data_IF_325284420059
#
_entry.id   IF_325284420059
#
_cell.length_a   1.000
_cell.length_b   1.000
_cell.length_c   1.000
_cell.angle_alpha   90.00
_cell.angle_beta   90.00
_cell.angle_gamma   90.00
#
_symmetry.space_group_name_H-M   'P 1'
#
loop_
_entity.id
_entity.type
_entity.pdbx_description
1 polymer ?
#
# COMPACT_ATOMS: atom_id res chain seq x y z
N UNK A 1 -21.54 -20.27 -6.16
CA UNK A 1 -19.87 -20.16 -6.73
C UNK A 1 -19.13 -18.69 -6.64
N UNK A 2 -19.76 -17.69 -5.93
CA UNK A 2 -19.81 -16.31 -6.41
C UNK A 2 -18.61 -15.95 -5.27
N UNK A 3 -18.98 -16.23 -3.78
CA UNK A 3 -17.98 -15.49 -2.88
C UNK A 3 -16.87 -15.78 -2.31
N UNK A 4 -16.51 -17.12 -2.94
CA UNK A 4 -15.53 -17.89 -2.51
C UNK A 4 -13.99 -17.00 -3.06
N UNK A 5 -14.29 -16.37 -4.48
CA UNK A 5 -13.59 -16.06 -5.27
C UNK A 5 -13.53 -14.46 -4.97
N UNK A 6 -14.24 -13.71 -4.26
CA UNK A 6 -13.97 -12.43 -4.21
C UNK A 6 -13.29 -12.48 -2.69
N UNK A 7 -13.48 -13.34 -1.66
CA UNK A 7 -12.77 -13.33 -0.47
C UNK A 7 -11.27 -13.65 -1.04
N UNK A 8 -10.94 -14.74 -2.09
CA UNK A 8 -9.53 -14.98 -2.66
C UNK A 8 -8.84 -13.87 -2.94
N UNK A 9 -9.49 -13.18 -3.94
CA UNK A 9 -9.11 -11.82 -5.07
C UNK A 9 -8.80 -10.30 -3.50
N UNK A 10 -9.99 -10.53 -2.87
CA UNK A 10 -9.73 -9.48 -1.77
C UNK A 10 -8.37 -9.84 -0.27
N UNK A 11 -8.12 -11.28 -0.14
CA UNK A 11 -7.06 -12.02 0.70
C UNK A 11 -5.72 -11.35 -0.41
N UNK A 12 -5.40 -11.75 -1.77
CA UNK A 12 -4.37 -11.59 -2.67
C UNK A 12 -4.21 -9.91 -2.28
N UNK A 13 -5.60 -8.96 -2.63
CA UNK A 13 -4.89 -7.47 -2.65
C UNK A 13 -4.64 -7.01 -1.12
N UNK A 14 -5.19 -7.51 -0.22
CA UNK A 14 -4.65 -7.40 1.15
C UNK A 14 -3.37 -7.92 1.47
N UNK A 15 -3.44 -8.54 0.50
CA UNK A 15 -1.01 -9.27 1.02
C UNK A 15 -0.08 -8.02 -0.44
N UNK A 16 0.63 -7.09 0.20
CA UNK A 16 1.32 -6.38 -0.21
C UNK A 16 1.95 -8.06 -1.84
N UNK A 17 1.36 -6.74 -3.27
CA UNK A 17 1.98 -7.93 -3.79
C UNK A 17 3.33 -7.30 -4.81
N UNK A 18 3.88 -8.40 -5.74
CA UNK A 18 4.96 -7.69 -6.28
C UNK A 18 4.98 -6.52 -7.38
N UNK A 19 4.28 -6.92 -8.05
CA UNK A 19 3.42 -5.75 -9.15
C UNK A 19 2.05 -5.22 -8.94
N UNK A 20 1.69 -4.00 -9.68
CA UNK A 20 0.89 -3.24 -9.14
C UNK A 20 -0.65 -4.70 -10.15
N UNK A 21 -1.36 -4.89 -9.76
CA UNK A 21 -2.72 -5.52 -10.37
C UNK A 21 -3.48 -4.77 -11.34
N UNK A 22 -3.37 -3.12 -10.40
CA UNK A 22 -4.09 -2.18 -11.73
C UNK A 22 -3.16 -2.14 -12.94
N UNK A 23 -1.93 -1.72 -12.68
CA UNK A 23 -1.07 -0.81 -14.13
C UNK A 23 0.34 -2.06 -14.55
N UNK A 24 0.57 -2.78 -13.89
CA UNK A 24 1.73 -4.20 -13.72
C UNK A 24 3.08 -3.40 -13.27
N UNK A 25 2.76 -2.06 -13.08
CA UNK A 25 4.24 -1.94 -12.62
C UNK A 25 4.81 -2.40 -11.37
N UNK A 26 6.18 -2.48 -10.66
CA UNK A 26 6.68 -2.61 -9.73
C UNK A 26 7.05 -1.72 -8.75
N UNK A 27 6.46 -0.36 -8.88
CA UNK A 27 6.66 0.49 -7.75
C UNK A 27 5.46 0.21 -6.84
N UNK A 28 5.61 -0.14 -6.08
CA UNK A 28 4.38 -0.40 -4.98
C UNK A 28 5.13 -0.54 -3.26
N UNK A 29 4.59 0.98 -3.04
CA UNK A 29 4.86 1.60 -1.61
C UNK A 29 4.11 1.16 -0.30
N UNK A 30 4.55 0.83 1.08
CA UNK A 30 3.87 0.41 2.11
C UNK A 30 3.39 1.70 2.39
N UNK A 31 2.16 1.77 3.49
CA UNK A 31 1.38 2.88 3.42
C UNK A 31 2.10 3.10 5.49
N UNK A 32 2.59 4.04 5.33
CA UNK A 32 2.70 4.57 6.69
C UNK A 32 2.14 5.53 7.08
N UNK A 33 0.81 4.82 8.03
CA UNK A 33 -0.36 5.74 9.05
C UNK A 33 0.19 6.39 10.64
N UNK A 34 -0.43 7.64 10.92
CA UNK A 34 -0.42 7.86 12.21
C UNK A 34 0.12 9.42 11.98
N UNK A 35 0.70 9.65 13.07
CA UNK A 35 2.06 11.09 12.98
C UNK A 35 3.55 10.69 13.33
N UNK A 36 3.98 10.15 11.95
CA UNK A 36 5.50 9.49 12.54
C UNK A 36 6.73 11.08 12.54
N UNK A 37 7.35 10.36 13.39
CA UNK A 37 8.72 11.35 13.32
C UNK A 37 9.55 11.08 12.19
N UNK A 38 9.86 12.51 11.60
CA UNK A 38 10.73 12.49 10.40
C UNK A 38 12.06 12.29 10.76
N UNK A 39 12.88 11.49 10.21
CA UNK A 39 14.12 11.00 10.86
C UNK A 39 14.67 10.71 9.67
N UNK A 40 16.03 11.09 9.67
CA UNK A 40 16.75 10.46 7.76
C UNK A 40 16.41 9.37 7.24
N UNK A 41 16.21 8.14 8.26
CA UNK A 41 15.75 6.66 7.12
C UNK A 41 14.08 7.38 6.84
N UNK A 42 13.37 7.60 7.60
CA UNK A 42 11.90 7.92 6.38
C UNK A 42 11.99 8.89 5.52
N UNK A 43 12.89 9.88 5.52
CA UNK A 43 13.01 10.64 4.63
C UNK A 43 13.05 9.85 3.25
N UNK A 44 14.68 9.19 3.93
CA UNK A 44 15.42 8.04 2.23
C UNK A 44 14.27 7.93 1.85
N UNK A 45 13.33 6.82 2.53
CA UNK A 45 12.18 6.11 2.30
C UNK A 45 11.13 6.35 1.46
N UNK A 46 11.29 7.50 1.84
CA UNK A 46 10.10 8.57 0.78
C UNK A 46 10.32 8.91 -0.75
N UNK A 47 11.55 9.40 -0.17
CA UNK A 47 12.02 9.65 -1.52
C UNK A 47 12.55 8.96 -2.26
N UNK A 48 12.89 7.67 -2.11
CA UNK A 48 13.13 6.39 -2.88
C UNK A 48 11.45 5.86 -3.17
N UNK A 49 10.63 6.53 -3.13
CA UNK A 49 8.74 5.97 -2.78
C UNK A 49 8.69 4.64 -2.57
N UNK A 50 9.56 4.12 -1.52
CA UNK A 50 9.13 2.97 -0.93
C UNK A 50 7.94 2.90 0.68
N UNK A 51 8.47 4.11 0.72
CA UNK A 51 6.74 4.60 1.44
C UNK A 51 6.19 5.65 1.39
N UNK A 52 4.56 5.40 1.90
CA UNK A 52 4.17 6.66 0.91
C UNK A 52 3.04 6.86 2.90
N UNK A 53 2.73 8.23 2.69
CA UNK A 53 1.84 8.61 4.01
C UNK A 53 0.39 8.27 4.04
N UNK A 54 -0.41 7.89 4.28
CA UNK A 54 -1.88 7.88 4.23
C UNK A 54 -2.52 8.98 5.21
N UNK A 55 -2.85 8.56 6.43
CA UNK A 55 -3.70 9.22 7.24
C UNK A 55 -3.41 8.97 8.70
N UNK A 56 -4.17 9.76 9.37
CA UNK A 56 -3.54 10.46 10.74
C UNK A 56 -3.95 8.73 12.09
N UNK A 57 -5.29 8.66 10.97
CA UNK A 57 -6.17 7.36 11.56
C UNK A 57 -6.12 6.20 10.59
N UNK A 58 -6.03 5.16 10.97
CA UNK A 58 -6.45 3.68 10.68
C UNK A 58 -7.86 2.67 11.02
N UNK A 59 -7.90 1.83 10.15
CA UNK A 59 -8.93 1.00 10.42
C UNK A 59 -8.94 -0.02 9.94
N UNK A 60 -9.34 -1.22 10.09
CA UNK A 60 -9.32 -2.31 9.49
C UNK A 60 -9.42 -2.68 8.13
N UNK A 61 -10.07 -2.14 7.28
CA UNK A 61 -10.10 -1.76 5.88
C UNK A 61 -9.07 -1.18 5.19
N UNK A 62 -8.68 -0.08 5.76
CA UNK A 62 -7.42 0.50 5.29
C UNK A 62 -6.56 -0.20 4.49
N UNK A 63 -5.66 0.11 3.38
CA UNK A 63 -4.79 -0.16 2.48
C UNK A 63 -3.40 -0.25 3.17
N UNK A 64 -2.80 -1.27 3.57
CA UNK A 64 -1.52 -1.59 3.84
C UNK A 64 -0.48 -1.05 2.82
N UNK A 65 -0.59 -0.67 1.62
CA UNK A 65 0.24 -0.78 0.24
C UNK A 65 -0.50 0.10 -0.65
N UNK A 66 0.13 0.76 -1.41
CA UNK A 66 -0.12 1.70 -2.71
C UNK A 66 1.03 1.34 -3.68
N UNK A 67 0.47 1.68 -4.73
CA UNK A 67 1.05 1.81 -6.35
C UNK A 67 1.81 3.03 -6.37
N UNK A 68 2.81 3.16 -6.63
CA UNK A 68 3.36 4.88 -6.71
C UNK A 68 3.22 5.67 -8.27
N UNK A 69 2.87 4.62 -9.57
CA UNK A 69 2.71 5.14 -10.66
C UNK A 69 1.14 5.14 -10.87
N UNK A 70 0.38 4.95 -9.97
CA UNK A 70 -0.71 4.74 -10.56
C UNK A 70 -1.87 4.97 -9.73
N UNK A 71 -1.50 5.34 -8.29
CA UNK A 71 -1.74 5.82 -7.25
C UNK A 71 -3.28 5.28 -6.18
N UNK A 72 -3.02 3.48 -7.06
CA UNK A 72 -4.16 2.65 -7.04
C UNK A 72 -3.32 2.50 -5.28
N UNK A 73 -4.87 1.77 -4.42
CA UNK A 73 -4.82 1.64 -2.71
C UNK A 73 -5.46 0.34 -2.74
#
# INVERSE_FOLDING_TARGET
MSQKNELIEKLIFKRKPRKCPVCGAASIANILYGMPVFNPELERKLAEKKVILGGCVISDDDPSWGCTECESV
#
